data_IF_663150877868
#
_entry.id   IF_663150877868
#
_cell.length_a   1.000
_cell.length_b   1.000
_cell.length_c   1.000
_cell.angle_alpha   90.00
_cell.angle_beta   90.00
_cell.angle_gamma   90.00
#
_symmetry.space_group_name_H-M   'P 1'
#
loop_
_entity.id
_entity.type
_entity.pdbx_description
1 polymer ?
#
# COMPACT_ATOMS: atom_id res chain seq x y z
N UNK A 1 9.47 -14.25 -16.61
CA UNK A 1 8.64 -13.24 -16.79
C UNK A 1 9.98 -12.35 -16.85
N UNK A 2 9.60 -11.16 -17.68
CA UNK A 2 10.81 -9.86 -17.26
C UNK A 2 9.72 -8.66 -16.87
N UNK A 3 10.35 -8.24 -15.98
CA UNK A 3 9.43 -6.78 -15.82
C UNK A 3 9.59 -6.01 -17.03
N UNK A 4 8.21 -5.30 -16.75
CA UNK A 4 8.25 -4.12 -18.13
C UNK A 4 9.16 -3.46 -18.05
N UNK A 5 10.01 -2.52 -18.26
CA UNK A 5 10.80 -1.57 -18.36
C UNK A 5 9.50 -0.08 -18.73
N UNK A 6 9.17 0.05 -17.35
CA UNK A 6 8.25 1.21 -17.75
C UNK A 6 9.35 3.33 -17.77
N UNK A 7 10.05 2.55 -17.80
CA UNK A 7 11.45 3.50 -17.78
C UNK A 7 10.99 4.66 -19.09
N UNK A 8 11.34 3.63 -20.23
CA UNK A 8 10.94 3.88 -21.37
C UNK A 8 10.01 4.78 -21.80
N UNK A 9 9.01 4.50 -20.93
CA UNK A 9 7.45 5.03 -21.12
C UNK A 9 7.48 6.47 -20.36
N UNK A 10 8.17 6.85 -19.78
CA UNK A 10 8.27 7.86 -19.01
C UNK A 10 9.15 9.03 -19.61
N UNK A 11 10.25 8.57 -20.41
CA UNK A 11 10.86 9.27 -21.35
C UNK A 11 10.26 10.07 -22.26
N UNK A 12 9.26 9.56 -22.68
CA UNK A 12 8.15 9.68 -24.26
C UNK A 12 7.14 10.91 -23.31
N UNK A 13 7.07 10.71 -22.16
CA UNK A 13 6.00 12.00 -21.37
C UNK A 13 6.04 13.72 -21.76
N UNK A 14 7.56 13.75 -22.01
CA UNK A 14 7.36 15.66 -22.17
C UNK A 14 6.47 15.62 -23.64
N UNK A 15 7.50 14.52 -24.55
CA UNK A 15 7.28 14.52 -26.12
C UNK A 15 5.58 14.54 -26.27
N UNK A 16 4.71 13.67 -25.23
CA UNK A 16 3.48 13.26 -25.59
C UNK A 16 2.53 14.36 -24.85
N UNK A 17 3.07 15.22 -24.02
CA UNK A 17 2.61 16.53 -23.67
C UNK A 17 2.59 17.73 -24.78
N UNK A 18 4.18 18.18 -25.57
CA UNK A 18 4.09 18.95 -26.88
C UNK A 18 2.99 18.58 -27.58
N UNK A 19 3.21 17.61 -27.77
CA UNK A 19 2.07 16.92 -28.97
C UNK A 19 0.44 17.18 -28.68
N UNK A 20 0.07 17.03 -27.48
CA UNK A 20 -1.31 17.64 -27.15
C UNK A 20 -1.20 18.70 -27.15
N UNK A 21 -0.57 19.33 -26.36
CA UNK A 21 -0.10 21.39 -26.74
C UNK A 21 -0.30 21.15 -27.81
N UNK A 22 0.23 20.94 -28.85
CA UNK A 22 0.09 21.39 -30.53
C UNK A 22 -1.57 20.73 -30.81
N UNK A 23 -2.35 20.16 -30.22
CA UNK A 23 -3.53 20.01 -30.65
C UNK A 23 -4.12 18.84 -31.29
N UNK A 24 -2.80 17.83 -31.03
CA UNK A 24 -3.09 16.06 -31.48
C UNK A 24 -3.79 15.38 -30.12
N UNK A 25 -4.69 14.76 -30.92
CA UNK A 25 -5.60 13.69 -30.08
C UNK A 25 -4.70 12.36 -29.32
N UNK A 26 -4.84 12.10 -28.26
CA UNK A 26 -4.41 10.73 -27.87
C UNK A 26 -4.47 9.90 -28.88
N UNK A 27 -5.05 9.47 -29.87
CA UNK A 27 -4.96 8.33 -30.76
C UNK A 27 -4.00 8.67 -31.45
N UNK A 28 -4.00 9.93 -32.34
CA UNK A 28 -3.03 10.46 -33.15
C UNK A 28 -1.42 10.42 -32.43
N UNK A 29 -1.39 10.62 -31.53
CA UNK A 29 0.02 10.50 -30.42
C UNK A 29 0.21 9.17 -30.67
N UNK A 30 -0.56 8.37 -30.22
CA UNK A 30 -0.41 6.73 -30.00
C UNK A 30 0.20 6.49 -31.67
N UNK A 31 -0.71 6.77 -32.77
CA UNK A 31 -0.50 6.47 -33.47
C UNK A 31 1.04 6.84 -33.91
N UNK A 32 1.46 8.02 -34.17
CA UNK A 32 3.32 8.65 -34.20
C UNK A 32 4.17 7.95 -33.48
N UNK A 33 3.62 7.34 -32.10
CA UNK A 33 4.88 7.03 -31.15
C UNK A 33 4.44 5.16 -31.83
N UNK A 34 4.08 4.84 -32.61
CA UNK A 34 3.79 3.55 -32.69
C UNK A 34 3.23 2.72 -31.53
N UNK A 35 2.38 3.33 -30.57
CA UNK A 35 1.69 2.55 -29.65
C UNK A 35 0.27 1.77 -29.75
N UNK A 36 0.37 1.14 -29.20
CA UNK A 36 -0.59 0.43 -29.72
C UNK A 36 -2.27 0.90 -28.65
N UNK A 37 -2.98 1.87 -29.55
CA UNK A 37 -4.13 2.47 -29.13
C UNK A 37 -3.58 3.58 -28.02
N UNK A 38 -4.74 4.37 -27.87
CA UNK A 38 -4.77 5.48 -27.02
C UNK A 38 -4.99 5.19 -25.53
N UNK A 39 -5.40 3.87 -25.27
CA UNK A 39 -5.41 3.81 -23.71
C UNK A 39 -4.19 3.57 -23.03
N UNK A 40 -2.79 3.34 -23.44
CA UNK A 40 -1.16 3.51 -22.58
C UNK A 40 -1.23 4.74 -22.76
N UNK A 41 -1.79 5.78 -23.95
CA UNK A 41 -1.38 7.21 -23.52
C UNK A 41 -2.09 7.98 -22.47
N UNK A 42 -3.49 7.51 -22.29
CA UNK A 42 -4.82 7.41 -21.29
C UNK A 42 -3.95 7.03 -20.23
N UNK A 43 -3.41 6.15 -19.72
CA UNK A 43 -3.35 5.23 -18.34
C UNK A 43 -2.20 6.24 -18.17
N UNK A 44 -1.36 6.43 -18.80
CA UNK A 44 0.20 7.24 -18.61
C UNK A 44 0.33 8.75 -17.96
N UNK A 45 -1.21 9.24 -18.82
CA UNK A 45 -1.50 10.67 -18.40
C UNK A 45 -1.98 10.83 -17.11
N UNK A 46 -3.28 9.58 -16.93
CA UNK A 46 -3.71 9.61 -15.46
C UNK A 46 -2.92 9.46 -14.19
N UNK A 47 -1.96 8.16 -14.61
CA UNK A 47 -0.68 8.00 -13.30
C UNK A 47 -0.03 9.76 -13.17
N UNK A 48 0.73 10.04 -13.93
CA UNK A 48 1.04 11.57 -14.02
C UNK A 48 0.36 12.97 -12.98
N UNK A 49 -1.02 12.58 -13.15
CA UNK A 49 -1.96 13.18 -12.44
C UNK A 49 -1.94 13.37 -11.09
N UNK A 50 -2.06 11.70 -11.11
CA UNK A 50 -2.39 10.95 -9.39
C UNK A 50 -1.19 11.17 -8.76
N UNK A 51 0.16 11.32 -9.48
CA UNK A 51 1.30 11.25 -8.66
C UNK A 51 1.71 13.07 -8.36
N UNK A 52 1.21 13.99 -9.24
CA UNK A 52 1.03 15.30 -8.83
C UNK A 52 -0.26 15.74 -7.62
N UNK A 53 -1.16 14.68 -7.35
CA UNK A 53 -2.23 15.04 -6.64
C UNK A 53 -2.21 14.60 -5.33
N UNK A 54 -1.70 13.33 -5.04
CA UNK A 54 -1.71 12.38 -3.40
C UNK A 54 0.06 12.38 -3.11
N UNK A 55 0.75 13.29 -3.76
CA UNK A 55 2.31 13.66 -2.98
C UNK A 55 2.85 12.16 -2.85
N UNK A 56 3.67 11.80 -1.64
CA UNK A 56 4.35 10.97 -1.17
C UNK A 56 3.18 9.81 -0.38
N UNK A 57 3.27 8.87 -1.08
CA UNK A 57 2.75 7.84 -0.80
C UNK A 57 2.16 7.87 1.22
N UNK A 58 1.59 7.76 1.73
CA UNK A 58 0.97 7.62 2.88
C UNK A 58 1.93 6.26 3.63
N UNK A 59 2.98 6.00 4.06
CA UNK A 59 3.17 4.84 4.72
C UNK A 59 2.02 4.15 4.99
N UNK A 60 1.76 2.91 4.70
CA UNK A 60 0.53 2.14 5.58
C UNK A 60 1.12 1.59 6.76
N UNK A 61 0.74 2.29 7.94
CA UNK A 61 1.19 2.11 8.97
C UNK A 61 1.33 0.50 9.62
N UNK A 62 2.30 -0.16 10.41
CA UNK A 62 2.18 -1.22 10.78
C UNK A 62 1.21 -0.84 11.86
N UNK A 63 -0.06 -2.16 12.36
CA UNK A 63 -0.49 -2.24 12.99
C UNK A 63 1.01 -2.42 14.51
N UNK A 64 0.66 -1.31 15.96
CA UNK A 64 1.53 -1.16 17.24
C UNK A 64 1.43 -2.84 17.08
N UNK A 65 2.56 -2.94 17.54
CA UNK A 65 2.83 -4.80 18.12
C UNK A 65 2.79 -4.13 19.98
N UNK A 66 1.46 -4.81 20.25
CA UNK A 66 1.20 -4.58 22.07
C UNK A 66 2.50 -4.59 22.54
N UNK A 67 2.80 -3.68 23.71
CA UNK A 67 4.02 -3.04 24.20
C UNK A 67 4.56 -4.25 25.15
N UNK A 68 5.59 -4.48 25.51
CA UNK A 68 6.07 -5.21 26.28
C UNK A 68 5.54 -5.46 27.73
N UNK A 69 5.14 -4.11 27.76
CA UNK A 69 4.49 -3.46 29.05
C UNK A 69 3.17 -4.32 29.46
N UNK A 70 2.40 -4.00 28.91
CA UNK A 70 1.06 -4.93 28.44
C UNK A 70 1.05 -6.60 28.99
N UNK A 71 1.98 -7.21 27.76
CA UNK A 71 1.83 -8.72 28.08
C UNK A 71 2.64 -8.46 29.73
N UNK A 72 3.41 -8.05 30.66
CA UNK A 72 4.12 -7.53 31.98
C UNK A 72 2.49 -7.53 32.68
N UNK A 73 1.89 -7.06 32.66
CA UNK A 73 0.64 -6.86 33.24
C UNK A 73 -0.19 -7.70 32.78
N UNK A 74 -0.43 -8.15 31.81
CA UNK A 74 -1.96 -9.24 31.54
C UNK A 74 -0.87 -10.82 31.83
N UNK A 75 0.21 -11.00 32.42
CA UNK A 75 0.72 -12.09 32.71
C UNK A 75 1.04 -12.02 34.09
N UNK A 76 1.08 -10.86 34.82
CA UNK A 76 0.67 -11.06 36.29
C UNK A 76 -1.11 -11.46 36.84
N UNK A 77 -1.66 -10.52 35.97
CA UNK A 77 -3.12 -10.92 36.13
C UNK A 77 -3.90 -12.09 35.82
N UNK A 78 -3.06 -13.04 34.88
CA UNK A 78 -3.13 -14.46 34.98
C UNK A 78 -2.94 -15.20 35.38
N UNK A 79 -1.42 -14.95 36.00
CA UNK A 79 -1.09 -15.87 37.27
C UNK A 79 -1.99 -15.70 38.55
N UNK A 80 -2.22 -14.48 39.36
CA UNK A 80 -3.16 -14.37 40.23
C UNK A 80 -4.58 -14.69 39.83
N UNK A 81 -5.16 -14.93 38.69
CA UNK A 81 -6.34 -15.58 38.26
C UNK A 81 -5.88 -17.19 38.22
N UNK A 82 -4.74 -17.73 37.84
CA UNK A 82 -4.53 -19.04 37.95
C UNK A 82 -4.68 -19.58 39.50
N UNK A 83 -3.72 -18.63 40.12
CA UNK A 83 -3.31 -19.50 42.45
C UNK A 83 -5.12 -19.24 42.12
N UNK A 84 -5.58 -18.57 42.51
CA UNK A 84 -6.95 -17.96 43.05
C UNK A 84 -7.89 -19.57 42.38
N UNK A 85 -7.67 -19.92 41.35
CA UNK A 85 -8.57 -20.95 40.94
C UNK A 85 -8.12 -22.22 41.48
N UNK A 86 -6.38 -22.81 41.54
CA UNK A 86 -6.12 -23.41 42.40
C UNK A 86 -6.52 -23.28 43.88
N UNK A 87 -6.41 -22.43 44.46
CA UNK A 87 -6.88 -22.12 46.21
C UNK A 87 -8.14 -22.88 46.36
N UNK A 88 -9.38 -22.37 44.95
CA UNK A 88 -10.54 -22.69 45.17
C UNK A 88 -10.36 -24.12 45.01
N UNK A 89 -9.89 -24.92 43.73
CA UNK A 89 -9.95 -26.17 43.78
C UNK A 89 -9.49 -27.09 44.80
N UNK A 90 -8.56 -26.41 45.73
CA UNK A 90 -7.78 -27.03 46.59
C UNK A 90 -8.75 -27.15 47.89
N UNK A 91 -9.35 -26.10 48.29
CA UNK A 91 -10.41 -26.30 49.20
C UNK A 91 -12.35 -27.37 49.45
N UNK A 92 -12.06 -27.04 47.75
CA UNK A 92 -13.23 -27.85 46.89
C UNK A 92 -13.02 -28.97 46.79
N UNK A 93 -11.83 -29.94 46.37
CA UNK A 93 -11.60 -31.07 46.40
C UNK A 93 -11.12 -31.76 47.44
N UNK A 94 -10.88 -30.96 48.87
CA UNK A 94 -10.67 -31.49 49.62
C UNK A 94 -11.86 -32.19 50.81
N UNK A 95 -12.72 -33.16 49.85
CA UNK A 95 -13.55 -34.01 50.49
C UNK A 95 -13.29 -35.19 50.08
#
# INVERSE_FOLDING_TARGET
MMARKYQHTQELLPKIKEMLEGGMTQREVAERLGVTGERAIHHLLTRERKKELHGIPKQRGRKPAKALAEYKYENKRLKMEVELLRDFLLLTGKE
#
